data_IF_392328823725
#
_entry.id   IF_392328823725
#
_cell.length_a   1.000
_cell.length_b   1.000
_cell.length_c   1.000
_cell.angle_alpha   90.00
_cell.angle_beta   90.00
_cell.angle_gamma   90.00
#
_symmetry.space_group_name_H-M   'P 1'
#
loop_
_entity.id
_entity.type
_entity.pdbx_description
1 polymer ?
#
# COMPACT_ATOMS: atom_id res chain seq x y z
N UNK A 1 5.70 5.34 -14.11
CA UNK A 1 7.32 4.32 -13.08
C UNK A 1 5.81 3.82 -12.09
N UNK A 2 6.45 2.29 -11.61
CA UNK A 2 5.74 1.58 -11.00
C UNK A 2 5.76 1.72 -9.42
N UNK A 3 4.80 1.61 -8.72
CA UNK A 3 4.69 1.58 -7.05
C UNK A 3 5.35 0.66 -6.41
N UNK A 4 6.49 0.69 -6.02
CA UNK A 4 7.05 -0.02 -4.74
C UNK A 4 6.12 -0.94 -4.01
N UNK A 5 5.57 -2.25 -3.91
CA UNK A 5 4.91 -2.68 -2.63
C UNK A 5 4.84 -4.17 -2.85
N UNK A 6 4.82 -4.77 -2.13
CA UNK A 6 4.28 -6.03 -2.00
C UNK A 6 2.86 -6.82 -2.96
N UNK A 7 3.19 -7.71 -3.40
CA UNK A 7 1.96 -8.02 -4.64
C UNK A 7 0.44 -8.26 -3.86
N UNK A 8 0.69 -8.25 -2.35
CA UNK A 8 -0.89 -8.96 -1.53
C UNK A 8 -0.54 -10.00 -1.49
N UNK A 9 -0.98 -10.25 -0.36
CA UNK A 9 -0.97 -11.53 0.26
C UNK A 9 -2.30 -11.37 1.65
N UNK A 10 -2.84 -12.46 1.27
CA UNK A 10 -4.21 -13.25 2.20
C UNK A 10 -3.73 -13.52 3.67
N UNK A 11 -4.14 -13.29 4.79
CA UNK A 11 -3.61 -14.78 5.75
C UNK A 11 -4.15 -15.74 5.83
N UNK A 12 -3.51 -16.23 6.74
CA UNK A 12 -3.36 -18.33 6.74
C UNK A 12 -4.89 -18.15 7.76
N UNK A 13 -5.60 -18.85 7.09
CA UNK A 13 -6.80 -19.14 7.96
C UNK A 13 -6.99 -19.76 8.61
N UNK A 14 -5.98 -20.75 9.13
CA UNK A 14 -5.32 -21.04 9.97
C UNK A 14 -4.74 -20.27 11.19
N UNK A 15 -3.96 -19.62 11.52
CA UNK A 15 -3.56 -18.79 11.79
C UNK A 15 -4.47 -18.00 12.67
N UNK A 16 -3.35 -17.73 13.94
CA UNK A 16 -4.77 -16.93 15.14
C UNK A 16 -4.49 -15.20 14.78
N UNK A 17 -5.89 -15.14 14.95
CA UNK A 17 -5.88 -13.28 14.48
C UNK A 17 -4.79 -12.74 15.14
N UNK A 18 -4.42 -11.55 13.98
CA UNK A 18 -3.16 -10.76 14.31
C UNK A 18 -3.67 -9.36 14.83
N UNK A 19 -3.59 -8.39 15.29
CA UNK A 19 -3.55 -6.89 15.40
C UNK A 19 -2.35 -5.98 15.16
N UNK A 20 -2.89 -5.38 14.23
CA UNK A 20 -1.76 -4.41 13.84
C UNK A 20 -1.82 -3.28 15.40
N UNK A 21 -0.73 -2.92 15.37
CA UNK A 21 -0.34 -2.36 16.70
C UNK A 21 1.05 -2.78 17.61
N UNK A 22 1.46 -1.62 18.22
CA UNK A 22 2.63 -1.75 19.02
C UNK A 22 4.39 -1.93 18.57
N UNK A 23 5.49 -2.59 18.77
CA UNK A 23 6.82 -2.57 18.50
C UNK A 23 6.26 -3.30 17.33
N UNK A 24 5.54 -4.49 17.23
CA UNK A 24 5.75 -5.25 15.73
C UNK A 24 5.18 -4.37 14.90
N UNK A 25 4.20 -3.23 15.10
CA UNK A 25 3.92 -2.14 13.62
C UNK A 25 5.11 -1.61 13.25
N UNK A 26 5.76 -0.89 14.34
CA UNK A 26 6.89 0.08 14.27
C UNK A 26 8.33 -0.94 13.37
N UNK A 27 8.25 -1.81 13.96
CA UNK A 27 9.53 -2.77 13.17
C UNK A 27 8.99 -3.43 11.54
N UNK A 28 7.51 -3.82 11.54
CA UNK A 28 7.28 -3.79 9.93
C UNK A 28 6.90 -2.28 9.05
N UNK A 29 6.68 -1.32 9.81
CA UNK A 29 6.90 -0.31 9.38
C UNK A 29 8.44 0.23 8.51
N UNK A 30 9.05 -0.24 9.28
CA UNK A 30 10.71 0.55 9.02
C UNK A 30 10.89 -0.51 8.01
N UNK A 31 10.83 -2.03 7.94
CA UNK A 31 11.05 -3.27 7.16
C UNK A 31 10.32 -2.61 5.92
N UNK A 32 9.29 -2.01 5.72
CA UNK A 32 7.90 -1.58 4.47
C UNK A 32 8.93 -0.60 4.02
N UNK A 33 9.57 0.61 4.92
CA UNK A 33 10.29 1.17 3.83
C UNK A 33 11.41 1.61 3.81
N UNK A 34 12.19 0.14 4.16
CA UNK A 34 13.50 -0.42 3.60
C UNK A 34 13.75 -1.29 2.36
N UNK A 35 12.42 -1.70 2.17
CA UNK A 35 12.38 -2.71 1.21
C UNK A 35 11.38 -1.91 -0.04
N UNK A 36 10.63 -0.98 -0.21
CA UNK A 36 10.42 -0.52 -1.08
C UNK A 36 10.37 0.85 -1.21
N UNK A 37 10.75 1.99 -0.20
CA UNK A 37 11.38 2.96 -0.36
C UNK A 37 10.37 3.90 0.64
N UNK A 38 10.07 5.06 0.15
CA UNK A 38 9.39 6.08 0.91
C UNK A 38 8.14 6.71 -0.68
N UNK A 39 8.08 6.03 -1.43
CA UNK A 39 6.86 6.13 -2.45
C UNK A 39 5.78 6.32 -1.77
N UNK A 40 4.68 7.14 -1.66
CA UNK A 40 2.81 6.61 -1.12
C UNK A 40 2.33 5.87 -2.25
N UNK A 41 1.79 4.26 -1.87
CA UNK A 41 1.45 3.49 -2.83
C UNK A 41 -0.28 4.29 -3.36
N UNK A 42 -0.53 4.77 -2.50
CA UNK A 42 -1.76 5.63 -2.53
C UNK A 42 -1.71 6.78 -3.17
N UNK A 43 -0.82 7.68 -3.23
CA UNK A 43 -0.80 8.87 -3.93
C UNK A 43 0.46 9.36 -4.52
N UNK A 44 1.40 8.82 -4.39
CA UNK A 44 2.43 8.23 -5.37
C UNK A 44 3.77 9.50 -5.26
N UNK A 45 3.32 10.83 -4.23
CA UNK A 45 4.39 11.01 -3.42
C UNK A 45 4.94 10.46 -2.82
N UNK A 46 6.62 11.03 -2.61
CA UNK A 46 7.32 10.90 -1.24
C UNK A 46 7.41 10.80 -0.23
N UNK A 47 7.92 10.56 0.63
CA UNK A 47 7.99 11.09 2.29
C UNK A 47 6.72 10.24 2.87
N UNK A 48 6.68 9.17 2.56
CA UNK A 48 6.12 7.76 3.25
C UNK A 48 6.65 7.66 4.96
N UNK A 49 5.37 7.64 5.59
CA UNK A 49 6.17 7.34 6.98
C UNK A 49 5.87 6.41 8.12
N UNK A 50 4.67 5.51 7.27
CA UNK A 50 3.97 4.15 7.65
C UNK A 50 3.61 2.81 6.89
N UNK A 51 3.08 2.10 6.94
CA UNK A 51 3.15 0.96 5.87
C UNK A 51 1.29 0.74 5.98
N UNK A 52 0.98 0.58 5.04
CA UNK A 52 -0.48 0.23 4.31
C UNK A 52 -0.53 -0.99 3.95
N UNK A 53 -1.74 -1.70 4.10
CA UNK A 53 -1.91 -3.06 3.78
C UNK A 53 -2.93 -2.97 2.42
N UNK A 54 -1.96 -3.75 1.30
CA UNK A 54 -2.14 -3.77 -0.06
C UNK A 54 -3.63 -4.50 -0.47
N UNK A 55 -3.98 -5.71 0.31
CA UNK A 55 -5.06 -6.47 0.78
C UNK A 55 -5.50 -5.58 2.15
N UNK A 56 -6.61 -5.01 2.17
CA UNK A 56 -7.78 -4.49 3.66
C UNK A 56 -7.43 -5.68 4.83
N UNK A 57 -7.21 -5.54 5.75
CA UNK A 57 -7.15 -6.73 6.68
C UNK A 57 -8.36 -6.83 6.86
N UNK A 58 -9.66 -5.96 6.87
CA UNK A 58 -11.32 -6.54 6.88
C UNK A 58 -11.35 -7.54 5.82
N UNK A 59 -10.89 -7.38 4.95
CA UNK A 59 -10.97 -8.35 3.95
C UNK A 59 -9.53 -9.58 3.56
N UNK A 60 -9.37 -9.93 4.82
CA UNK A 60 -8.96 -10.86 4.90
C UNK A 60 -7.19 -11.11 4.89
N UNK A 61 -6.51 -9.47 4.66
CA UNK A 61 -5.32 -9.45 4.01
C UNK A 61 -4.37 -9.86 5.53
N UNK A 62 -3.05 -10.14 5.18
CA UNK A 62 -2.07 -10.35 6.18
C UNK A 62 -1.87 -9.45 6.76
N UNK A 63 -1.51 -9.23 8.56
CA UNK A 63 -1.59 -8.24 9.26
C UNK A 63 0.09 -7.48 9.01
N UNK A 64 1.62 -9.12 8.90
CA UNK A 64 2.80 -8.94 9.14
C UNK A 64 3.24 -9.72 8.45
N UNK A 65 2.84 -9.22 7.02
CA UNK A 65 3.61 -9.91 5.93
C UNK A 65 4.06 -8.76 5.03
N UNK A 66 5.48 -8.87 4.59
CA UNK A 66 5.88 -7.29 3.70
C UNK A 66 5.31 -7.46 2.58
N UNK A 67 4.97 -8.61 2.29
CA UNK A 67 4.47 -8.45 0.51
C UNK A 67 3.05 -8.42 0.61
N UNK A 68 2.32 -8.39 2.10
CA UNK A 68 0.69 -7.11 1.89
C UNK A 68 1.63 -6.18 2.51
N UNK A 69 2.31 -5.21 2.19
CA UNK A 69 2.23 -4.14 2.88
C UNK A 69 3.15 -3.43 1.49
N UNK A 70 3.12 -2.28 1.62
CA UNK A 70 3.76 -0.71 1.06
C UNK A 70 3.64 0.84 1.38
N UNK A 71 4.35 1.50 1.27
CA UNK A 71 5.24 2.36 1.63
C UNK A 71 3.76 3.37 1.57
N UNK A 72 3.17 4.29 2.89
CA UNK A 72 2.22 5.60 2.84
C UNK A 72 2.23 6.37 3.52
N UNK A 73 1.90 7.65 3.32
CA UNK A 73 1.83 8.73 4.42
C UNK A 73 0.50 8.25 5.57
N UNK A 74 0.84 8.66 6.91
CA UNK A 74 -0.20 8.63 7.96
C UNK A 74 -1.63 8.68 7.43
N UNK A 75 -1.29 9.91 6.96
CA UNK A 75 -3.10 10.71 6.62
C UNK A 75 -3.73 9.96 4.94
N UNK A 76 -2.57 9.67 4.52
CA UNK A 76 -3.28 8.94 3.19
C UNK A 76 -3.72 7.54 3.29
N UNK A 77 -3.29 6.61 4.76
CA UNK A 77 -3.22 5.27 4.95
C UNK A 77 -4.80 5.18 6.04
N UNK A 78 -4.78 6.26 6.69
CA UNK A 78 -5.76 6.42 7.49
C UNK A 78 -7.42 7.06 6.81
N UNK A 79 -6.94 7.85 5.56
CA UNK A 79 -8.32 8.19 4.56
C UNK A 79 -8.49 7.26 3.75
N UNK A 80 -7.91 6.39 3.19
CA UNK A 80 -7.98 5.12 2.49
C UNK A 80 -9.01 4.22 3.16
N UNK A 81 -8.60 3.85 4.67
CA UNK A 81 -9.14 2.54 5.39
C UNK A 81 -9.23 1.66 4.98
N UNK A 82 -10.51 0.49 4.69
CA UNK A 82 -10.68 -0.60 3.89
C UNK A 82 -10.63 -0.12 2.28
N UNK A 83 -10.60 0.94 1.67
CA UNK A 83 -11.01 1.07 0.08
C UNK A 83 -9.60 -0.03 -0.66
N UNK A 84 -10.02 -0.41 -1.63
CA UNK A 84 -8.96 -1.04 -2.23
C UNK A 84 -8.01 0.16 -2.99
N UNK A 85 -7.04 -0.33 -3.25
CA UNK A 85 -6.04 0.79 -3.88
C UNK A 85 -6.34 1.04 -5.19
N UNK A 86 -6.19 1.91 -5.34
CA UNK A 86 -6.90 2.62 -6.90
C UNK A 86 -5.54 3.05 -7.70
N UNK A 87 -4.91 2.61 -8.90
CA UNK A 87 -3.94 2.95 -9.79
C UNK A 87 -3.45 4.39 -9.35
N UNK A 88 -2.33 4.94 -8.88
CA UNK A 88 -2.09 5.93 -9.20
C UNK A 88 -1.62 6.77 -10.78
N UNK A 89 -1.71 8.20 -11.12
CA UNK A 89 -1.53 8.66 -11.75
C UNK A 89 -2.95 7.82 -13.39
N UNK A 90 -4.00 8.62 -13.44
CA UNK A 90 -5.07 8.79 -14.43
C UNK A 90 -4.00 8.39 -15.98
N UNK A 91 -4.11 8.27 -16.35
CA UNK A 91 -3.64 8.47 -17.74
C UNK A 91 -4.51 9.64 -18.36
N UNK A 92 -3.95 10.74 -18.30
CA UNK A 92 -4.70 11.89 -18.74
C UNK A 92 -4.19 11.65 -19.94
N UNK A 93 -4.78 11.66 -20.93
CA UNK A 93 -4.95 11.36 -22.49
C UNK A 93 -4.97 12.82 -23.01
N UNK A 94 -3.81 13.50 -23.85
CA UNK A 94 -3.49 14.67 -24.47
C UNK A 94 -4.85 15.26 -25.04
N UNK A 95 -5.70 14.27 -25.94
CA UNK A 95 -6.34 13.99 -26.86
C UNK A 95 -5.70 13.99 -27.95
N UNK A 96 -4.83 14.18 -28.51
CA UNK A 96 -3.78 13.81 -29.61
C UNK A 96 -4.34 13.11 -30.45
N UNK A 97 -4.37 11.73 -30.02
CA UNK A 97 -4.97 10.68 -30.58
C UNK A 97 -6.08 11.01 -31.57
N UNK A 98 -6.62 11.79 -31.07
CA UNK A 98 -7.92 12.23 -32.09
C UNK A 98 -7.73 12.92 -33.16
N UNK A 99 -6.68 13.76 -33.33
CA UNK A 99 -6.37 14.25 -34.17
C UNK A 99 -4.86 14.01 -35.30
N UNK A 100 -4.29 12.70 -34.89
CA UNK A 100 -3.57 12.00 -35.38
C UNK A 100 -3.78 10.69 -36.68
N UNK A 101 -3.75 11.26 -37.99
CA UNK A 101 -4.26 10.66 -39.28
C UNK A 101 -4.19 8.74 -38.98
#
# INVERSE_FOLDING_TARGET
MQLRHGPGTYADPDAKPQRWGGRRAIEYVARTLAEYGDICIICGRPGSNSADHIIPRAEGGAVYDLANLGPAHDRCNYSRGKKPLRPVGIPIENGMRFFSP
#
